data_IF_991700330865
#
_entry.id   IF_991700330865
#
_cell.length_a   1.000
_cell.length_b   1.000
_cell.length_c   1.000
_cell.angle_alpha   90.00
_cell.angle_beta   90.00
_cell.angle_gamma   90.00
#
_symmetry.space_group_name_H-M   'P 1'
#
loop_
_entity.id
_entity.type
_entity.pdbx_description
1 polymer ?
#
# COMPACT_ATOMS: atom_id res chain seq x y z
N UNK A 1 -15.66 -21.76 -6.93
CA UNK A 1 -14.73 -22.26 -7.51
C UNK A 1 -13.10 -22.91 -7.86
N UNK A 2 -12.89 -23.59 -8.60
CA UNK A 2 -11.69 -24.58 -8.46
C UNK A 2 -10.37 -23.95 -9.51
N UNK A 3 -9.79 -23.50 -8.70
CA UNK A 3 -8.49 -23.23 -9.70
C UNK A 3 -7.21 -24.77 -9.40
N UNK A 4 -7.78 -24.78 -11.23
CA UNK A 4 -6.62 -26.34 -10.83
C UNK A 4 -5.73 -25.98 -11.76
N UNK A 5 -4.49 -26.99 -11.52
CA UNK A 5 -2.88 -26.85 -12.08
C UNK A 5 -2.16 -25.58 -11.74
N UNK A 6 -2.82 -25.07 -10.47
CA UNK A 6 -2.39 -24.28 -9.64
C UNK A 6 -0.66 -24.30 -9.25
N UNK A 7 0.09 -23.19 -9.52
CA UNK A 7 1.74 -23.07 -9.64
C UNK A 7 1.57 -21.97 -8.54
N UNK A 8 1.51 -21.93 -7.49
CA UNK A 8 1.52 -20.41 -6.29
C UNK A 8 2.50 -20.49 -5.41
N UNK A 9 3.25 -19.58 -4.89
CA UNK A 9 3.78 -19.08 -4.23
C UNK A 9 3.11 -18.76 -2.52
N UNK A 10 3.66 -20.49 -1.73
CA UNK A 10 3.06 -20.47 -0.35
C UNK A 10 3.94 -19.11 0.23
N UNK A 11 3.30 -19.42 1.87
CA UNK A 11 3.74 -18.98 2.69
C UNK A 11 5.32 -19.29 3.66
N UNK A 12 5.81 -20.58 3.00
CA UNK A 12 6.73 -20.86 2.99
C UNK A 12 7.87 -20.52 2.08
N UNK A 13 7.30 -19.30 1.03
CA UNK A 13 8.57 -19.22 0.24
C UNK A 13 8.90 -20.34 -1.01
N UNK A 14 8.12 -21.37 -0.83
CA UNK A 14 8.24 -22.58 -1.93
C UNK A 14 7.27 -22.54 -2.76
N UNK A 15 7.75 -22.91 -4.11
CA UNK A 15 6.90 -22.75 -5.00
C UNK A 15 6.21 -24.53 -4.86
N UNK A 16 4.89 -24.07 -4.52
CA UNK A 16 3.79 -25.28 -5.11
C UNK A 16 2.88 -25.84 -6.19
N UNK A 17 2.86 -26.90 -6.48
CA UNK A 17 1.59 -26.88 -7.11
C UNK A 17 0.41 -28.47 -7.00
N UNK A 18 -0.33 -27.69 -7.12
CA UNK A 18 -1.90 -27.93 -6.25
C UNK A 18 -3.21 -27.57 -6.92
N UNK A 19 -4.08 -28.31 -6.30
CA UNK A 19 -5.30 -27.00 -6.85
C UNK A 19 -5.31 -26.67 -5.88
N UNK A 20 -6.55 -25.76 -5.85
CA UNK A 20 -6.73 -24.62 -4.68
C UNK A 20 -8.56 -24.10 -5.11
N UNK A 21 -9.38 -24.91 -4.09
CA UNK A 21 -10.66 -24.09 -4.22
C UNK A 21 -11.26 -22.93 -3.11
N UNK A 22 -11.29 -22.10 -4.04
CA UNK A 22 -11.96 -20.65 -3.67
C UNK A 22 -13.55 -20.76 -3.33
N UNK A 23 -14.21 -20.81 -2.25
CA UNK A 23 -15.51 -20.33 -2.11
C UNK A 23 -15.86 -19.31 -1.29
N UNK A 24 -16.84 -18.59 -1.82
CA UNK A 24 -17.26 -17.12 -1.24
C UNK A 24 -15.73 -16.26 -1.35
N UNK A 25 -15.54 -15.84 -0.53
CA UNK A 25 -14.38 -14.43 -0.39
C UNK A 25 -12.75 -15.55 0.18
N UNK A 26 -12.96 -16.49 0.35
CA UNK A 26 -11.86 -17.34 1.13
C UNK A 26 -10.96 -18.56 0.54
N UNK A 27 -10.09 -19.07 0.67
CA UNK A 27 -9.26 -20.03 0.20
C UNK A 27 -9.73 -21.64 0.51
N UNK A 28 -10.67 -22.39 0.63
CA UNK A 28 -11.24 -23.32 1.35
C UNK A 28 -10.55 -24.84 1.76
N UNK A 29 -9.51 -24.74 0.15
CA UNK A 29 -8.93 -26.45 0.12
C UNK A 29 -7.80 -26.00 -0.45
N UNK A 30 -6.83 -26.88 -0.61
CA UNK A 30 -5.65 -27.22 -0.85
C UNK A 30 -5.16 -28.81 -1.05
N UNK A 31 -4.94 -28.62 -2.26
CA UNK A 31 -5.02 -30.52 -2.50
C UNK A 31 -3.97 -30.73 -3.61
N UNK A 32 -3.74 -31.79 -3.83
CA UNK A 32 -2.69 -32.38 -4.78
C UNK A 32 -3.97 -32.33 -6.40
N UNK A 33 -5.47 -32.61 -6.06
CA UNK A 33 -6.44 -32.96 -6.60
C UNK A 33 -7.41 -32.70 -6.42
N UNK A 34 -8.80 -31.60 -6.67
CA UNK A 34 -9.63 -31.68 -6.38
C UNK A 34 -10.83 -32.26 -7.05
N UNK A 35 -11.96 -32.96 -6.05
CA UNK A 35 -12.82 -33.11 -7.08
C UNK A 35 -13.71 -32.25 -7.40
N UNK A 36 -14.54 -32.14 -8.44
CA UNK A 36 -15.31 -30.79 -9.15
C UNK A 36 -17.12 -30.99 -8.47
N UNK A 37 -17.52 -30.40 -7.67
CA UNK A 37 -18.69 -30.22 -7.33
C UNK A 37 -20.15 -29.22 -8.16
N UNK A 38 -20.82 -30.25 -7.81
CA UNK A 38 -21.97 -29.52 -9.14
C UNK A 38 -22.15 -28.25 -9.00
N UNK A 39 -22.39 -27.76 -10.10
CA UNK A 39 -22.26 -26.31 -10.64
C UNK A 39 -20.79 -25.36 -10.78
N UNK A 40 -19.66 -26.47 -9.81
CA UNK A 40 -18.43 -25.62 -9.86
C UNK A 40 -17.56 -24.93 -10.70
N UNK A 41 -17.39 -23.68 -10.86
CA UNK A 41 -16.81 -23.23 -11.66
C UNK A 41 -15.05 -23.79 -12.02
N UNK A 42 -14.70 -24.23 -12.98
CA UNK A 42 -13.44 -24.43 -13.05
C UNK A 42 -12.27 -23.65 -13.57
N UNK A 43 -11.15 -22.96 -12.99
CA UNK A 43 -10.48 -22.34 -14.09
C UNK A 43 -9.00 -22.76 -14.34
N UNK A 44 -8.72 -23.41 -15.54
CA UNK A 44 -6.94 -23.80 -15.32
C UNK A 44 -6.13 -22.74 -15.26
N UNK A 45 -5.25 -23.07 -14.53
CA UNK A 45 -3.92 -22.16 -14.28
C UNK A 45 -2.85 -22.69 -14.86
N UNK A 46 -2.82 -23.71 -15.62
CA UNK A 46 -1.60 -24.20 -16.19
C UNK A 46 -0.77 -22.82 -16.97
N UNK A 47 0.23 -22.43 -16.66
CA UNK A 47 1.70 -21.63 -17.33
C UNK A 47 0.99 -20.26 -16.60
N UNK A 48 0.86 -20.18 -15.02
CA UNK A 48 0.48 -19.33 -14.32
C UNK A 48 1.46 -19.30 -13.02
N UNK A 49 2.06 -18.28 -12.66
CA UNK A 49 2.57 -18.36 -11.32
C UNK A 49 1.56 -17.59 -10.55
N UNK A 50 0.90 -18.14 -9.29
CA UNK A 50 -0.12 -17.11 -8.70
C UNK A 50 0.96 -16.91 -7.50
N UNK A 51 0.98 -15.90 -7.17
CA UNK A 51 1.25 -14.65 -5.97
C UNK A 51 -0.22 -14.50 -5.33
N UNK A 52 -0.10 -14.20 -4.21
CA UNK A 52 -0.99 -13.21 -2.72
C UNK A 52 -0.69 -11.78 -4.02
N UNK A 53 -2.28 -11.27 -3.54
CA UNK A 53 -2.09 -9.91 -4.26
C UNK A 53 -0.92 -8.80 -3.11
N UNK A 54 -0.52 -7.73 -3.57
CA UNK A 54 0.49 -7.03 -2.85
C UNK A 54 -0.39 -6.19 -2.17
N UNK A 55 0.23 -4.95 -0.90
CA UNK A 55 0.20 -4.25 -0.20
C UNK A 55 0.59 -3.13 -0.44
N UNK A 56 -0.08 -1.90 -0.93
CA UNK A 56 0.51 -0.25 -0.80
C UNK A 56 0.07 0.22 0.13
N UNK A 57 1.09 0.34 1.54
CA UNK A 57 0.42 0.44 2.80
C UNK A 57 0.83 2.22 2.91
N UNK A 58 0.80 3.16 2.18
CA UNK A 58 0.71 4.63 1.81
C UNK A 58 0.56 4.89 0.87
N UNK A 59 -0.52 5.62 0.47
CA UNK A 59 -0.99 6.21 -0.96
C UNK A 59 -1.84 7.77 -0.73
N UNK A 60 -1.72 8.25 -2.00
CA UNK A 60 -2.20 9.78 -1.60
C UNK A 60 -3.27 9.92 -2.69
N UNK A 61 -3.94 9.24 -3.39
CA UNK A 61 -5.37 9.54 -4.24
C UNK A 61 -6.20 10.91 -4.38
N UNK A 62 -6.13 10.76 -5.60
CA UNK A 62 -5.36 10.73 -6.34
C UNK A 62 -4.19 12.33 -7.02
N UNK A 63 -3.38 11.44 -7.44
CA UNK A 63 -2.04 12.16 -7.29
C UNK A 63 -1.42 12.04 -8.72
N UNK A 64 -2.02 11.24 -9.75
CA UNK A 64 -1.90 10.96 -11.02
C UNK A 64 -1.61 12.78 -11.72
N UNK A 65 -2.06 13.78 -11.60
CA UNK A 65 -1.70 15.14 -12.26
C UNK A 65 -0.91 15.65 -11.83
N UNK A 66 -0.43 14.96 -10.57
CA UNK A 66 1.00 15.99 -10.37
C UNK A 66 1.99 15.47 -10.24
N UNK A 67 1.89 14.13 -11.55
CA UNK A 67 3.18 13.16 -11.67
C UNK A 67 4.29 13.90 -12.52
N UNK A 68 5.79 14.42 -12.25
CA UNK A 68 6.44 15.02 -12.71
C UNK A 68 6.58 16.29 -11.86
N UNK A 69 5.60 17.22 -11.48
CA UNK A 69 5.74 18.23 -11.25
C UNK A 69 6.65 18.63 -9.86
N UNK A 70 7.04 17.73 -9.17
CA UNK A 70 7.58 17.73 -8.12
C UNK A 70 8.77 17.15 -8.59
N UNK A 71 9.17 17.09 -9.78
CA UNK A 71 10.61 16.55 -10.17
C UNK A 71 12.06 17.47 -9.78
N UNK A 72 12.89 16.73 -8.95
CA UNK A 72 14.47 17.57 -8.96
C UNK A 72 13.80 19.18 -7.82
N UNK A 73 13.22 18.33 -6.78
CA UNK A 73 12.93 19.59 -6.24
C UNK A 73 12.47 19.06 -4.32
N UNK A 74 13.18 20.26 -3.24
CA UNK A 74 12.91 19.59 -2.44
C UNK A 74 11.85 19.65 -1.77
N UNK A 75 10.79 18.96 -0.85
CA UNK A 75 9.69 19.39 0.16
C UNK A 75 9.50 20.72 0.55
N UNK A 76 10.16 21.26 1.37
CA UNK A 76 10.22 22.46 1.75
C UNK A 76 10.25 23.79 0.52
N UNK A 77 10.18 22.89 -0.72
CA UNK A 77 10.52 24.32 -1.76
C UNK A 77 9.04 24.42 -2.65
N UNK A 78 8.31 23.09 -2.13
CA UNK A 78 6.70 22.66 -3.24
C UNK A 78 5.67 23.79 -3.17
N UNK A 79 5.35 24.45 -3.83
CA UNK A 79 4.17 25.19 -4.03
C UNK A 79 4.80 26.49 -4.04
N UNK A 80 6.37 27.04 -3.99
CA UNK A 80 6.71 28.14 -4.36
C UNK A 80 6.27 28.79 -5.37
N UNK A 81 6.99 30.18 -5.33
CA UNK A 81 6.73 31.22 -6.46
C UNK A 81 6.87 30.30 -7.84
N UNK A 82 7.76 29.78 -7.87
CA UNK A 82 8.14 29.49 -9.30
C UNK A 82 6.96 28.70 -10.30
N UNK A 83 7.33 28.67 -11.62
CA UNK A 83 6.41 28.38 -12.41
C UNK A 83 5.90 26.62 -12.32
N UNK A 84 6.68 25.97 -11.51
CA UNK A 84 6.67 24.69 -11.27
C UNK A 84 5.97 24.85 -10.12
N UNK A 85 6.67 25.51 -8.88
CA UNK A 85 5.66 25.70 -7.94
C UNK A 85 3.54 26.21 -7.57
N UNK A 86 3.24 26.97 -8.88
CA UNK A 86 2.33 27.58 -9.24
C UNK A 86 1.59 26.35 -9.61
N UNK A 87 2.16 25.64 -10.52
CA UNK A 87 1.55 24.31 -11.38
C UNK A 87 0.98 23.21 -10.38
N UNK A 88 1.67 22.99 -8.93
CA UNK A 88 1.49 22.13 -8.01
C UNK A 88 0.69 22.93 -7.30
N UNK A 89 0.54 24.19 -6.74
CA UNK A 89 -0.87 24.75 -5.89
C UNK A 89 -2.34 24.57 -7.14
N UNK A 90 -2.28 24.88 -8.61
CA UNK A 90 -3.10 25.12 -9.09
C UNK A 90 -4.06 23.38 -9.29
N UNK A 91 -3.21 22.26 -8.83
CA UNK A 91 -3.65 21.13 -9.21
C UNK A 91 -3.93 20.77 -7.34
N UNK A 92 -3.42 21.46 -6.70
CA UNK A 92 -4.24 21.27 -5.43
C UNK A 92 -5.72 21.74 -5.19
N UNK A 93 -5.23 23.15 -5.54
CA UNK A 93 -6.37 23.98 -5.72
C UNK A 93 -8.14 23.44 -6.01
N UNK A 94 -7.45 22.70 -7.30
CA UNK A 94 -8.17 21.77 -8.32
C UNK A 94 -9.19 20.77 -7.30
N UNK A 95 -8.12 19.83 -6.63
CA UNK A 95 -8.61 18.67 -6.32
C UNK A 95 -9.58 19.36 -5.01
N UNK A 96 -8.92 20.17 -4.31
CA UNK A 96 -9.80 20.69 -3.01
C UNK A 96 -11.22 20.96 -3.52
N UNK A 97 -11.03 21.87 -4.71
CA UNK A 97 -12.48 22.40 -4.85
C UNK A 97 -13.38 21.75 -5.57
N UNK A 98 -13.08 20.28 -6.13
CA UNK A 98 -13.43 19.26 -6.56
C UNK A 98 -13.81 17.53 -6.09
N UNK A 99 -13.26 17.64 -5.59
CA UNK A 99 -13.75 16.10 -4.34
C UNK A 99 -15.35 15.62 -4.51
N UNK A 100 -16.24 16.45 -5.20
CA UNK A 100 -17.69 15.86 -4.93
C UNK A 100 -18.04 15.69 -6.33
N UNK A 101 -16.98 15.40 -7.49
CA UNK A 101 -17.24 15.87 -8.58
C UNK A 101 -16.85 14.65 -9.20
N UNK A 102 -17.23 13.79 -10.48
CA UNK A 102 -16.89 13.22 -11.62
C UNK A 102 -15.99 13.16 -11.93
N UNK A 103 -14.72 14.47 -12.46
CA UNK A 103 -13.79 14.28 -12.81
C UNK A 103 -12.77 13.60 -11.59
N UNK A 104 -13.12 13.56 -9.73
CA UNK A 104 -12.63 13.57 -8.82
C UNK A 104 -12.82 12.22 -8.71
N UNK A 105 -13.82 11.72 -8.93
CA UNK A 105 -13.95 10.06 -9.16
C UNK A 105 -13.13 9.46 -10.32
N UNK A 106 -13.06 10.01 -11.41
CA UNK A 106 -12.64 9.73 -12.43
C UNK A 106 -10.93 9.27 -11.94
N UNK A 107 -10.32 10.71 -11.49
CA UNK A 107 -8.81 10.58 -11.29
C UNK A 107 -8.76 9.51 -10.37
N UNK A 108 -9.43 9.18 -9.35
CA UNK A 108 -9.15 8.39 -8.06
C UNK A 108 -9.51 6.66 -8.92
N UNK A 109 -10.81 6.56 -9.42
CA UNK A 109 -10.72 5.00 -10.31
C UNK A 109 -9.31 4.83 -11.00
N UNK A 110 -8.73 6.17 -11.68
CA UNK A 110 -7.97 6.11 -13.02
C UNK A 110 -6.64 5.94 -11.95
N UNK A 111 -6.06 6.19 -10.56
CA UNK A 111 -5.06 6.00 -9.63
C UNK A 111 -5.33 3.98 -9.27
N UNK A 112 -6.70 4.33 -8.89
CA UNK A 112 -7.06 1.98 -8.22
C UNK A 112 -6.60 1.57 -9.50
N UNK A 113 -7.39 2.09 -10.57
CA UNK A 113 -6.80 0.99 -11.93
C UNK A 113 -5.58 0.72 -11.96
N UNK A 114 -4.46 2.21 -11.68
CA UNK A 114 -3.06 1.58 -11.67
C UNK A 114 -2.28 0.87 -10.36
N UNK A 115 -2.70 0.73 -9.16
CA UNK A 115 -2.63 -0.40 -8.29
C UNK A 115 -2.46 -1.42 -8.89
N UNK A 116 -3.91 -1.91 -8.88
CA UNK A 116 -4.46 -3.33 -9.17
C UNK A 116 -4.01 -3.78 -10.49
N UNK A 117 -3.66 -2.81 -11.46
CA UNK A 117 -2.50 -3.47 -12.60
C UNK A 117 -0.96 -3.47 -12.46
N UNK A 118 -0.75 -3.23 -11.21
CA UNK A 118 0.57 -3.43 -10.55
C UNK A 118 0.76 -4.51 -9.40
N UNK A 119 -0.73 -5.17 -9.36
CA UNK A 119 -1.11 -6.37 -8.73
C UNK A 119 -1.18 -6.15 -6.77
N UNK A 120 -1.38 -4.64 -6.78
CA UNK A 120 -1.68 -4.20 -5.67
C UNK A 120 -3.28 -4.82 -5.39
N UNK A 121 -3.79 -5.27 -4.02
CA UNK A 121 -5.19 -5.77 -3.55
C UNK A 121 -5.34 -4.97 -2.27
N UNK A 122 -4.53 -4.32 -1.45
CA UNK A 122 -4.72 -3.21 -0.30
C UNK A 122 -3.85 -2.39 -0.39
N UNK A 123 -4.77 -1.38 -0.13
CA UNK A 123 -3.98 -0.28 0.09
C UNK A 123 -4.29 0.44 1.34
N UNK A 124 -3.18 1.28 2.24
CA UNK A 124 -3.37 2.27 3.17
C UNK A 124 -3.86 3.76 3.01
N UNK A 125 -4.64 4.35 2.63
CA UNK A 125 -5.26 5.55 1.78
C UNK A 125 -5.21 6.53 2.42
N UNK A 126 -4.05 7.86 2.05
CA UNK A 126 -4.58 8.47 2.95
C UNK A 126 -5.30 9.79 2.49
N UNK A 127 -5.66 9.62 1.39
CA UNK A 127 -5.56 10.99 0.31
C UNK A 127 -5.36 11.95 0.09
N UNK A 128 -5.51 13.07 -0.89
CA UNK A 128 -4.76 13.90 -1.36
C UNK A 128 -5.02 14.87 -1.13
N UNK A 129 -6.67 15.23 -1.14
CA UNK A 129 -8.13 16.18 -1.07
C UNK A 129 -8.54 16.48 0.48
N UNK A 130 -8.97 17.51 0.92
CA UNK A 130 -9.48 17.45 2.07
C UNK A 130 -10.91 16.79 1.89
N UNK A 131 -11.68 16.32 2.90
CA UNK A 131 -12.96 15.56 3.05
C UNK A 131 -12.84 14.51 1.72
N UNK A 132 -12.30 13.65 1.36
CA UNK A 132 -11.79 13.29 0.25
C UNK A 132 -12.08 11.18 0.46
N UNK A 133 -12.08 11.10 1.65
CA UNK A 133 -12.19 9.85 2.64
C UNK A 133 -13.30 9.20 2.02
N UNK A 134 -14.60 9.69 1.86
CA UNK A 134 -15.86 8.97 1.75
C UNK A 134 -16.01 8.51 0.15
N UNK A 135 -15.33 9.90 -0.74
CA UNK A 135 -15.14 9.56 -2.05
C UNK A 135 -14.05 8.07 -2.46
N UNK A 136 -12.99 8.62 -1.42
CA UNK A 136 -12.06 7.01 -1.76
C UNK A 136 -12.67 6.10 -1.79
N UNK A 137 -13.48 5.59 -0.25
CA UNK A 137 -13.85 4.52 -0.17
C UNK A 137 -14.81 3.83 -1.02
N UNK A 138 -16.00 4.89 -1.56
CA UNK A 138 -16.95 4.28 -2.74
C UNK A 138 -16.21 3.96 -4.03
N UNK A 139 -15.02 4.64 -4.11
CA UNK A 139 -13.89 4.18 -5.66
C UNK A 139 -13.60 2.90 -5.33
N UNK A 140 -12.98 2.50 -3.87
CA UNK A 140 -12.50 1.47 -3.72
C UNK A 140 -13.18 0.15 -3.54
N UNK A 141 -14.86 0.45 -2.84
CA UNK A 141 -15.69 -0.46 -3.25
C UNK A 141 -16.09 -0.65 -4.41
N UNK A 142 -16.15 0.20 -5.62
CA UNK A 142 -16.79 0.05 -7.09
C UNK A 142 -15.86 -0.91 -7.52
N UNK A 143 -14.49 -0.47 -7.77
CA UNK A 143 -13.98 -1.07 -8.46
C UNK A 143 -13.40 -2.60 -8.01
N UNK A 144 -13.17 -3.03 -6.41
CA UNK A 144 -13.22 -4.07 -5.80
C UNK A 144 -11.98 -4.33 -4.84
N UNK A 145 -11.34 -3.29 -4.80
CA UNK A 145 -9.56 -2.80 -4.43
C UNK A 145 -10.39 -2.50 -2.44
N UNK A 146 -9.63 -3.66 -2.07
CA UNK A 146 -9.50 -3.67 -0.22
C UNK A 146 -8.69 -2.63 0.17
N UNK A 147 -9.25 -1.67 1.51
CA UNK A 147 -8.54 -0.79 1.98
C UNK A 147 -8.54 -0.17 3.39
N UNK A 148 -7.48 0.35 3.98
CA UNK A 148 -8.08 1.17 5.17
C UNK A 148 -7.65 2.17 5.22
N UNK A 149 -8.95 3.43 5.19
CA UNK A 149 -8.78 4.44 4.41
C UNK A 149 -9.16 5.20 6.02
N UNK A 150 -8.24 6.74 5.50
CA UNK A 150 -8.13 7.35 6.57
C UNK A 150 -9.14 8.43 6.46
N UNK A 151 -9.56 8.61 7.90
CA UNK A 151 -10.49 9.39 8.07
C UNK A 151 -9.72 10.96 8.96
N UNK A 152 -9.69 11.47 8.29
CA UNK A 152 -8.52 13.04 9.06
C UNK A 152 -9.51 13.85 10.10
N UNK A 153 -10.63 14.24 8.89
CA UNK A 153 -11.25 15.44 9.48
C UNK A 153 -13.17 15.03 9.62
N UNK A 154 -13.48 13.96 8.77
CA UNK A 154 -14.82 13.56 9.03
C UNK A 154 -14.82 12.09 9.96
N UNK A 155 -13.48 11.73 10.77
CA UNK A 155 -14.04 10.62 11.91
C UNK A 155 -15.13 11.01 13.18
N UNK A 156 -15.89 10.56 13.63
CA UNK A 156 -16.34 8.86 13.40
C UNK A 156 -17.05 8.97 11.49
N UNK A 157 -16.51 8.24 11.02
CA UNK A 157 -17.22 7.97 9.58
C UNK A 157 -18.58 7.66 9.40
N UNK A 158 -19.17 8.73 8.31
CA UNK A 158 -20.76 8.55 8.07
C UNK A 158 -21.15 6.89 7.61
N UNK A 159 -19.96 7.00 6.76
CA UNK A 159 -20.13 5.59 5.76
C UNK A 159 -19.67 4.35 6.88
N UNK A 160 -20.57 3.47 6.71
CA UNK A 160 -19.62 2.42 7.90
C UNK A 160 -18.51 2.07 6.80
N UNK A 161 -17.73 0.98 8.03
CA UNK A 161 -16.98 0.40 7.20
C UNK A 161 -17.58 -1.22 6.17
N UNK A 162 -16.94 -1.94 5.78
CA UNK A 162 -17.14 -2.90 4.89
C UNK A 162 -16.58 -4.25 4.92
N UNK A 163 -16.76 -5.40 4.39
CA UNK A 163 -16.06 -6.57 4.49
C UNK A 163 -14.68 -5.95 3.18
N UNK A 164 -14.57 -4.89 2.56
CA UNK A 164 -13.19 -4.66 1.38
C UNK A 164 -13.05 -3.80 2.68
N UNK A 165 -13.44 -2.81 3.32
CA UNK A 165 -12.86 -1.19 3.54
C UNK A 165 -13.24 -1.38 5.20
N UNK A 166 -11.86 -0.95 5.55
CA UNK A 166 -11.59 -0.76 7.13
C UNK A 166 -11.26 0.45 7.17
N UNK A 167 -11.29 1.41 8.41
CA UNK A 167 -11.35 2.84 8.25
C UNK A 167 -10.59 3.49 9.67
N UNK A 168 -9.73 4.13 9.67
CA UNK A 168 -8.70 5.18 10.57
C UNK A 168 -8.61 6.58 11.05
N UNK A 169 -8.09 6.78 11.96
CA UNK A 169 -7.85 8.14 12.22
C UNK A 169 -6.69 8.71 11.04
N UNK A 170 -6.02 9.82 10.94
CA UNK A 170 -5.18 10.37 10.76
C UNK A 170 -4.94 11.71 11.48
N UNK A 171 -3.33 11.57 12.14
CA UNK A 171 -3.01 12.42 12.87
C UNK A 171 -2.86 14.12 11.94
N UNK A 172 -3.24 15.03 12.58
CA UNK A 172 -2.27 16.30 11.92
C UNK A 172 -0.65 16.15 11.76
N UNK A 173 -0.74 16.89 11.12
CA UNK A 173 1.23 16.87 9.87
C UNK A 173 2.05 17.08 11.74
N UNK A 174 2.98 16.51 11.49
CA UNK A 174 3.89 16.38 12.76
C UNK A 174 3.72 18.16 13.39
N UNK A 175 3.97 18.60 12.46
CA UNK A 175 4.88 20.76 12.52
C UNK A 175 3.50 20.89 13.27
N UNK A 176 2.15 20.75 13.19
CA UNK A 176 0.93 21.15 13.75
C UNK A 176 0.39 20.64 15.08
N UNK A 177 1.34 19.55 15.38
CA UNK A 177 0.14 18.91 16.29
C UNK A 177 0.58 19.81 17.95
N UNK A 178 0.10 19.94 19.12
CA UNK A 178 -0.41 20.57 19.90
C UNK A 178 -1.06 20.30 21.09
N UNK A 179 -1.13 20.74 22.03
CA UNK A 179 -1.86 19.61 23.11
C UNK A 179 -3.23 19.43 23.02
N UNK A 180 -4.01 20.17 22.11
CA UNK A 180 -5.34 20.28 22.24
C UNK A 180 -5.75 18.93 21.32
N UNK A 181 -4.70 19.20 20.04
CA UNK A 181 -4.77 17.69 19.20
C UNK A 181 -4.56 16.66 19.81
N UNK A 182 -3.49 16.64 20.04
CA UNK A 182 -3.03 15.55 21.07
C UNK A 182 -4.53 14.99 22.14
N UNK A 183 -4.76 15.45 22.57
CA UNK A 183 -5.97 15.26 23.83
C UNK A 183 -7.53 14.66 22.84
N UNK A 184 -7.54 15.54 21.52
CA UNK A 184 -8.54 14.87 20.78
C UNK A 184 -8.27 13.67 20.55
N UNK A 185 -7.26 13.76 19.82
CA UNK A 185 -7.12 12.49 19.15
C UNK A 185 -6.92 11.05 20.69
N UNK A 186 -6.71 11.10 21.33
CA UNK A 186 -6.94 10.30 22.45
C UNK A 186 -8.51 10.25 22.87
N UNK A 187 -8.97 11.14 22.98
CA UNK A 187 -10.41 10.81 23.21
C UNK A 187 -11.27 9.86 21.80
N UNK A 188 -10.95 9.96 20.82
CA UNK A 188 -11.46 9.53 19.86
C UNK A 188 -10.66 7.76 19.73
N UNK A 189 -9.17 7.67 19.65
CA UNK A 189 -8.69 6.42 20.23
C UNK A 189 -8.86 6.38 21.35
N UNK A 190 -9.71 6.28 22.31
CA UNK A 190 -10.15 5.65 23.85
C UNK A 190 -11.68 5.16 23.56
N UNK A 191 -12.26 5.35 22.71
CA UNK A 191 -13.72 5.19 22.12
C UNK A 191 -13.59 4.10 21.23
N UNK A 192 -12.75 3.89 19.96
CA UNK A 192 -13.13 2.72 18.61
C UNK A 192 -11.97 2.36 18.92
N UNK A 193 -10.95 2.41 19.58
CA UNK A 193 -9.26 1.96 19.42
C UNK A 193 -8.95 1.93 18.02
N UNK A 194 -9.18 2.85 16.66
CA UNK A 194 -8.80 2.83 15.41
C UNK A 194 -7.73 2.41 15.07
N UNK A 195 -7.20 2.42 13.97
CA UNK A 195 -5.99 2.55 13.21
C UNK A 195 -5.59 4.02 13.46
N UNK A 196 -4.46 4.38 13.85
CA UNK A 196 -3.88 5.59 14.33
C UNK A 196 -2.95 5.67 13.15
N UNK A 197 -3.03 6.61 12.13
CA UNK A 197 -1.82 6.92 10.81
C UNK A 197 -1.10 8.06 10.78
N UNK A 198 0.07 8.36 10.80
CA UNK A 198 0.69 9.88 10.84
C UNK A 198 1.99 9.12 10.24
N UNK A 199 2.15 11.06 9.39
CA UNK A 199 3.52 10.97 8.56
C UNK A 199 4.44 11.46 10.12
N UNK A 200 5.79 10.77 9.81
CA UNK A 200 6.28 10.40 11.39
C UNK A 200 8.07 10.55 10.99
N UNK A 201 8.31 11.41 11.23
CA UNK A 201 9.91 11.77 11.56
C UNK A 201 10.34 11.73 9.82
N UNK A 202 10.17 12.35 9.24
CA UNK A 202 10.25 11.81 7.77
C UNK A 202 10.93 13.50 6.98
N UNK A 203 11.24 14.42 7.57
CA UNK A 203 12.49 15.16 7.35
C UNK A 203 13.00 15.68 8.67
N UNK A 204 14.16 16.51 8.40
CA UNK A 204 15.55 16.89 9.80
C UNK A 204 14.63 18.40 10.18
N UNK A 205 13.41 19.01 9.59
CA UNK A 205 13.18 20.18 9.89
C UNK A 205 11.69 19.50 10.49
N UNK A 206 10.59 19.02 10.19
CA UNK A 206 9.95 18.42 10.80
C UNK A 206 9.86 18.36 12.32
N UNK A 207 11.30 16.78 12.09
CA UNK A 207 11.55 16.68 13.93
C UNK A 207 12.30 17.92 14.22
N UNK A 208 12.96 18.74 14.09
CA UNK A 208 13.35 20.02 14.73
C UNK A 208 12.02 20.69 15.36
N UNK A 209 11.16 21.18 14.52
CA UNK A 209 9.64 21.87 15.15
C UNK A 209 9.10 20.87 16.00
N UNK A 210 9.26 19.45 15.97
CA UNK A 210 8.20 18.73 17.28
C UNK A 210 9.16 18.92 18.20
N UNK A 211 10.49 18.70 18.46
CA UNK A 211 12.10 18.99 19.55
C UNK A 211 11.71 20.52 20.14
N UNK A 212 11.32 21.33 19.21
CA UNK A 212 11.45 22.77 19.99
C UNK A 212 10.10 22.89 20.34
N UNK A 213 9.14 22.31 19.83
CA UNK A 213 7.64 22.56 20.80
C UNK A 213 7.73 21.54 22.09
N UNK A 214 8.05 20.27 22.07
CA UNK A 214 7.38 19.56 22.93
C UNK A 214 8.90 19.16 23.77
N UNK A 215 10.17 19.02 23.64
CA UNK A 215 11.18 18.70 23.99
C UNK A 215 11.94 17.17 23.68
N UNK A 216 10.86 16.31 22.86
CA UNK A 216 10.95 15.32 22.57
C UNK A 216 10.74 15.11 20.84
N UNK A 217 11.31 13.49 20.60
CA UNK A 217 10.69 13.48 19.03
C UNK A 217 9.50 13.09 19.16
N UNK A 218 8.80 12.93 17.94
CA UNK A 218 7.11 12.58 17.68
C UNK A 218 6.82 10.84 18.22
N UNK A 219 7.98 10.08 18.46
CA UNK A 219 7.15 8.74 18.58
C UNK A 219 7.40 9.18 20.33
N UNK A 220 8.37 9.79 21.03
CA UNK A 220 8.58 9.86 22.49
C UNK A 220 6.84 10.60 22.59
N UNK A 221 6.54 11.55 21.81
CA UNK A 221 5.44 12.15 22.47
C UNK A 221 4.16 11.59 21.91
N UNK A 222 4.22 10.53 21.31
CA UNK A 222 3.02 9.41 20.76
C UNK A 222 2.86 8.51 22.24
N UNK A 223 4.11 7.99 22.76
CA UNK A 223 4.17 7.10 23.35
C UNK A 223 3.83 7.61 25.05
N UNK A 224 4.07 8.70 25.25
CA UNK A 224 3.83 9.64 26.36
C UNK A 224 2.22 9.63 26.27
N UNK A 225 1.85 10.16 25.33
CA UNK A 225 0.63 10.59 25.25
C UNK A 225 -0.52 9.01 24.85
N UNK A 226 0.50 7.75 25.02
CA UNK A 226 -0.45 7.14 25.51
C UNK A 226 -1.67 6.47 24.19
N UNK A 227 -0.94 7.06 22.58
CA UNK A 227 -1.10 7.68 20.96
C UNK A 227 -0.02 5.95 20.68
N UNK A 228 0.93 5.73 20.90
CA UNK A 228 2.00 4.53 20.54
C UNK A 228 1.36 3.04 20.52
N UNK A 229 0.89 2.59 19.82
CA UNK A 229 0.62 0.91 19.64
C UNK A 229 0.48 0.42 18.70
N UNK A 230 -0.03 -1.38 18.98
CA UNK A 230 0.02 -1.96 17.79
C UNK A 230 -0.97 -1.36 16.69
N UNK A 231 -1.50 -0.86 16.99
CA UNK A 231 -2.30 0.11 15.83
C UNK A 231 -2.01 1.09 15.29
N UNK A 232 -0.64 1.79 15.52
CA UNK A 232 -0.24 3.03 15.21
C UNK A 232 0.40 2.68 13.61
N UNK A 233 0.49 3.73 12.53
CA UNK A 233 0.69 3.21 11.18
C UNK A 233 1.80 4.74 11.05
N UNK A 234 3.13 4.35 11.07
CA UNK A 234 3.94 5.61 10.69
C UNK A 234 4.50 5.62 9.91
N UNK A 235 4.34 6.67 8.74
CA UNK A 235 4.75 6.90 7.83
C UNK A 235 6.36 7.16 7.86
N UNK A 236 7.09 6.76 6.83
CA UNK A 236 8.40 7.35 6.94
C UNK A 236 9.48 7.05 7.79
N UNK A 237 9.68 6.92 8.93
CA UNK A 237 10.22 6.99 9.89
C UNK A 237 11.98 7.04 9.89
N UNK A 238 12.60 7.97 8.88
CA UNK A 238 13.88 8.44 8.60
C UNK A 238 14.63 9.05 9.32
N UNK A 239 14.28 10.12 10.33
CA UNK A 239 14.67 10.38 11.32
C UNK A 239 14.79 10.39 12.63
N UNK A 240 14.64 8.76 12.50
CA UNK A 240 14.83 8.22 13.90
C UNK A 240 15.95 8.10 14.71
N UNK A 241 15.83 8.45 15.68
CA UNK A 241 16.97 7.79 16.70
C UNK A 241 17.03 6.38 17.38
N UNK A 242 18.27 5.64 17.81
CA UNK A 242 17.57 4.32 18.74
C UNK A 242 16.78 4.49 19.84
N UNK A 243 16.36 5.87 20.41
CA UNK A 243 15.57 5.68 21.49
C UNK A 243 13.92 5.51 20.55
N UNK A 244 14.24 6.23 19.62
CA UNK A 244 12.52 6.01 19.45
C UNK A 244 12.50 4.60 18.52
N UNK A 245 13.43 3.83 18.14
CA UNK A 245 13.53 2.42 17.37
C UNK A 245 12.53 1.60 18.41
N UNK A 246 13.78 1.75 19.58
CA UNK A 246 13.08 1.08 21.06
C UNK A 246 11.45 1.00 21.48
N UNK A 247 11.46 2.41 21.22
CA UNK A 247 9.94 2.36 21.08
C UNK A 247 8.85 2.32 20.54
N UNK A 248 9.59 2.27 19.60
CA UNK A 248 8.49 1.31 18.22
C UNK A 248 8.55 -0.25 18.41
N UNK A 249 9.71 -0.80 18.71
CA UNK A 249 9.31 -1.97 18.79
C UNK A 249 8.48 -2.29 20.53
N UNK A 250 8.99 -1.57 21.52
CA UNK A 250 8.08 -2.05 22.80
C UNK A 250 6.47 -1.75 22.67
N UNK A 251 6.55 -0.78 21.71
CA UNK A 251 4.81 -0.59 21.36
C UNK A 251 4.33 -1.55 20.36
N UNK A 252 4.90 -2.49 19.51
CA UNK A 252 4.77 -3.05 18.60
C UNK A 252 4.34 -2.47 17.35
N UNK A 253 4.42 -0.96 16.93
CA UNK A 253 4.13 0.02 16.16
C UNK A 253 4.76 -0.63 14.69
N UNK A 254 3.77 -0.12 13.88
CA UNK A 254 3.77 -0.69 12.39
C UNK A 254 5.03 0.72 11.93
N UNK A 255 5.54 0.31 11.39
CA UNK A 255 5.91 1.92 10.11
C UNK A 255 5.90 0.99 8.27
N UNK A 256 5.55 2.34 7.74
CA UNK A 256 5.24 2.07 6.53
C UNK A 256 7.28 3.07 5.78
N UNK A 257 7.88 2.05 5.06
CA UNK A 257 8.82 2.42 4.73
C UNK A 257 8.34 3.12 2.53
N UNK A 258 8.76 4.29 2.65
CA UNK A 258 8.59 4.40 1.44
C UNK A 258 9.74 5.02 0.70
N UNK A 259 10.88 4.38 0.32
CA UNK A 259 12.28 4.82 -0.20
C UNK A 259 12.23 5.16 -1.85
N UNK A 260 11.26 5.29 -2.50
CA UNK A 260 11.25 5.69 -3.36
C UNK A 260 10.50 7.70 -3.27
N UNK A 261 9.75 7.49 -2.27
CA UNK A 261 9.06 9.04 -2.22
C UNK A 261 10.63 9.87 -1.55
N UNK A 262 11.14 8.96 -0.40
CA UNK A 262 12.08 10.02 0.33
C UNK A 262 13.44 10.01 -0.43
N UNK A 263 13.79 9.09 -1.36
CA UNK A 263 14.64 9.70 -2.38
C UNK A 263 14.56 10.58 -3.44
N UNK A 264 13.45 10.71 -4.08
CA UNK A 264 12.85 11.95 -4.49
C UNK A 264 12.55 13.55 -4.13
N UNK A 265 12.35 12.86 -2.80
CA UNK A 265 12.95 14.30 -1.79
C UNK A 265 13.94 14.85 -1.51
N UNK A 266 14.37 13.70 -1.34
CA UNK A 266 16.12 13.81 -0.85
C UNK A 266 16.00 13.87 0.74
N UNK A 267 15.00 13.09 0.96
CA UNK A 267 14.96 13.58 2.57
C UNK A 267 15.74 11.99 3.23
N UNK A 268 16.68 11.23 2.78
CA UNK A 268 17.08 10.20 3.00
C UNK A 268 16.98 8.59 3.33
N UNK A 269 17.04 8.28 4.22
CA UNK A 269 16.89 6.67 4.20
C UNK A 269 16.58 6.07 5.53
N UNK A 270 15.43 5.55 5.65
CA UNK A 270 15.14 4.93 7.19
C UNK A 270 16.43 3.84 7.68
N UNK A 271 16.67 3.88 8.68
CA UNK A 271 17.36 2.91 9.45
C UNK A 271 16.93 1.27 9.66
N UNK A 272 16.29 1.22 8.08
CA UNK A 272 15.42 -0.29 7.99
C UNK A 272 15.84 -1.71 8.64
N UNK A 273 17.22 -1.77 8.71
CA UNK A 273 18.19 -2.59 9.43
C UNK A 273 18.50 -2.88 10.91
N UNK A 274 18.03 -1.89 11.39
CA UNK A 274 17.96 -1.29 12.88
C UNK A 274 16.68 -1.90 13.43
N UNK A 275 15.18 -1.48 12.36
CA UNK A 275 14.22 -1.55 12.94
C UNK A 275 13.67 -3.26 12.51
N UNK A 276 14.17 -3.96 11.82
CA UNK A 276 14.09 -5.35 11.35
C UNK A 276 14.56 -6.16 12.93
N UNK A 277 16.05 -5.30 13.04
CA UNK A 277 16.42 -6.43 14.62
C UNK A 277 15.34 -6.13 15.65
N UNK A 278 14.67 -4.77 15.91
CA UNK A 278 14.17 -5.06 16.58
C UNK A 278 12.63 -5.46 16.71
N UNK A 279 12.21 -6.31 15.06
CA UNK A 279 11.23 -7.20 14.96
C UNK A 279 9.64 -6.19 14.73
N UNK A 280 10.30 -4.82 14.76
CA UNK A 280 9.19 -3.76 13.99
C UNK A 280 8.59 -4.37 13.10
N UNK A 281 6.96 -4.48 12.88
CA UNK A 281 6.46 -4.89 11.73
C UNK A 281 6.77 -3.49 10.38
N UNK A 282 7.14 -3.82 9.29
CA UNK A 282 7.58 -3.06 8.39
C UNK A 282 6.78 -3.39 7.14
N UNK A 283 5.92 -2.68 6.92
CA UNK A 283 5.35 -2.32 5.68
C UNK A 283 6.12 -1.97 4.03
N UNK A 284 5.66 -1.71 3.11
CA UNK A 284 5.87 -0.57 1.90
C UNK A 284 4.75 -0.29 1.58
N UNK A 285 5.57 1.13 1.22
CA UNK A 285 4.06 2.14 0.58
C UNK A 285 5.05 2.92 -0.70
N UNK A 286 4.20 2.72 -1.64
CA UNK A 286 4.63 3.86 -2.93
C UNK A 286 4.73 5.32 -2.55
N UNK A 287 3.73 5.89 -1.65
CA UNK A 287 3.39 7.05 -1.25
C UNK A 287 2.86 8.00 -2.73
N UNK A 288 3.52 9.21 -2.54
CA UNK A 288 3.80 10.15 -3.88
C UNK A 288 4.05 10.00 -5.03
N UNK A 289 3.35 10.14 -5.95
CA UNK A 289 3.89 9.97 -7.34
C UNK A 289 4.32 7.99 -7.97
N UNK A 290 4.15 7.11 -7.14
CA UNK A 290 4.31 6.31 -7.40
C UNK A 290 3.81 5.29 -7.22
N UNK A 291 2.78 4.31 -8.39
CA UNK A 291 1.96 3.76 -8.27
C UNK A 291 2.47 2.07 -8.41
N UNK A 292 4.06 1.64 -8.25
CA UNK A 292 3.86 0.60 -9.10
C UNK A 292 5.52 -0.25 -7.98
N UNK A 293 4.74 -0.58 -7.07
CA UNK A 293 5.06 -1.83 -5.51
C UNK A 293 6.14 -2.37 -6.14
N UNK A 294 6.47 -2.71 -7.20
CA UNK A 294 7.30 -3.42 -7.74
C UNK A 294 9.11 -3.00 -7.69
N UNK A 295 9.07 -1.36 -8.11
CA UNK A 295 10.07 -0.62 -7.76
C UNK A 295 10.27 -0.35 -6.37
N UNK A 296 9.20 -0.18 -5.69
CA UNK A 296 9.43 -0.13 -4.09
C UNK A 296 10.21 -1.16 -3.66
N UNK A 297 9.61 -2.64 -3.99
CA UNK A 297 10.15 -3.57 -3.41
C UNK A 297 11.90 -3.77 -4.12
N UNK A 298 12.05 -3.76 -4.87
CA UNK A 298 13.51 -3.64 -5.75
C UNK A 298 14.21 -2.76 -5.20
N UNK A 299 13.93 -1.11 -4.67
CA UNK A 299 14.64 -0.09 -4.12
C UNK A 299 14.68 -0.77 -2.79
N UNK A 300 13.96 -1.27 -1.76
CA UNK A 300 14.05 -1.66 -0.29
C UNK A 300 15.41 -3.10 -0.34
N UNK A 301 15.28 -4.11 -1.61
CA UNK A 301 16.16 -5.18 -1.68
C UNK A 301 17.52 -4.10 -1.32
N UNK A 302 17.33 -3.58 -2.64
CA UNK A 302 18.61 -2.28 -2.35
C UNK A 302 19.16 -1.89 -1.91
N UNK A 303 18.36 -1.30 -0.89
CA UNK A 303 18.55 -0.55 0.90
C UNK A 303 19.36 -1.94 1.49
N UNK A 304 18.83 -2.44 2.10
CA UNK A 304 18.80 -3.98 2.54
C UNK A 304 20.33 -4.91 2.56
N UNK A 305 20.93 -4.14 1.22
CA UNK A 305 22.41 -4.61 0.51
C UNK A 305 22.92 -4.30 0.40
N UNK A 306 22.78 -2.60 0.98
CA UNK A 306 23.88 -1.69 1.42
C UNK A 306 24.36 -1.79 2.90
N UNK A 307 25.28 -1.79 3.23
CA UNK A 307 25.94 -1.72 4.69
C UNK A 307 25.38 -2.93 5.45
N UNK A 308 24.91 -4.01 4.94
CA UNK A 308 24.89 -5.18 5.65
C UNK A 308 25.43 -6.07 4.83
N UNK A 309 25.53 -7.52 5.70
CA UNK A 309 25.51 -8.65 5.23
C UNK A 309 24.49 -8.54 4.24
N UNK A 310 25.01 -9.28 2.88
CA UNK A 310 24.00 -9.55 1.79
C UNK A 310 22.91 -10.75 2.47
N UNK A 311 23.39 -11.85 3.43
CA UNK A 311 22.24 -12.85 3.47
C UNK A 311 21.41 -12.71 4.47
N UNK A 312 21.55 -11.41 5.33
CA UNK A 312 20.78 -11.26 6.34
C UNK A 312 19.12 -11.10 6.19
N UNK A 313 18.96 -10.46 4.98
CA UNK A 313 17.54 -10.27 4.93
C UNK A 313 17.85 -10.00 3.33
N UNK A 314 16.70 -11.61 3.03
CA UNK A 314 16.54 -11.86 1.77
C UNK A 314 15.18 -11.30 1.11
N UNK A 315 15.22 -11.77 -0.29
CA UNK A 315 13.98 -11.36 -1.71
C UNK A 315 12.55 -11.80 -0.61
N UNK A 316 12.55 -12.75 0.62
CA UNK A 316 11.36 -13.36 1.08
C UNK A 316 11.12 -11.89 2.24
N UNK A 317 11.81 -11.63 2.79
CA UNK A 317 11.77 -10.51 3.75
C UNK A 317 10.83 -9.26 2.79
N UNK A 318 11.47 -8.99 1.77
CA UNK A 318 10.70 -8.13 0.78
C UNK A 318 9.36 -7.84 0.78
N UNK A 319 9.42 -9.33 0.27
CA UNK A 319 7.96 -9.95 -0.73
C UNK A 319 6.98 -9.99 0.63
N UNK A 320 7.69 -10.31 2.20
CA UNK A 320 6.55 -10.01 3.14
C UNK A 320 5.92 -8.72 3.53
N UNK A 321 7.38 -7.72 3.36
CA UNK A 321 6.83 -6.48 3.64
C UNK A 321 5.88 -5.91 2.33
N UNK A 322 5.87 -6.27 1.31
CA UNK A 322 4.43 -6.12 0.59
C UNK A 322 3.10 -6.47 -0.01
N UNK A 323 3.08 -7.94 1.05
CA UNK A 323 2.24 -8.42 1.10
C UNK A 323 1.67 -9.09 2.65
N UNK A 324 2.11 -9.94 3.35
CA UNK A 324 1.68 -11.12 4.60
C UNK A 324 1.75 -9.45 5.79
N UNK A 325 2.99 -9.15 5.90
CA UNK A 325 3.46 -7.57 6.75
C UNK A 325 2.26 -6.73 7.09
N UNK A 326 1.18 -6.34 5.86
CA UNK A 326 -0.11 -5.43 5.97
C UNK A 326 -1.18 -6.09 6.41
N UNK A 327 -1.37 -7.87 6.76
CA UNK A 327 -2.11 -7.82 7.31
C UNK A 327 -3.20 -7.56 8.70
N UNK A 328 -1.78 -7.51 9.42
CA UNK A 328 -2.31 -6.13 10.48
C UNK A 328 -3.43 -4.60 10.87
N UNK A 329 -3.20 -4.54 9.16
CA UNK A 329 -4.24 -3.70 9.08
C UNK A 329 -5.54 -4.10 8.26
N UNK A 330 -5.84 -5.47 8.23
CA UNK A 330 -7.21 -5.94 7.47
C UNK A 330 -8.39 -5.82 8.38
N UNK A 331 -8.24 -5.35 9.44
CA UNK A 331 -9.67 -5.01 10.28
C UNK A 331 -10.56 -5.49 9.93
N UNK A 332 -11.27 -6.65 9.68
CA UNK A 332 -12.55 -7.37 8.92
C UNK A 332 -12.34 -7.06 7.53
N UNK A 333 -11.65 -6.76 6.70
CA UNK A 333 -11.65 -7.21 5.09
C UNK A 333 -10.61 -8.27 4.76
N UNK A 334 -10.45 -9.01 5.63
CA UNK A 334 -9.97 -10.17 5.20
C UNK A 334 -8.96 -10.57 4.59
N UNK A 335 -7.85 -9.43 4.57
CA UNK A 335 -6.38 -9.26 3.78
C UNK A 335 -5.78 -9.88 4.54
N UNK A 336 -4.53 -11.14 3.97
CA UNK A 336 -4.16 -11.76 4.83
C UNK A 336 -2.72 -11.93 3.72
N UNK A 337 -2.55 -11.14 2.65
CA UNK A 337 -1.32 -11.24 1.73
C UNK A 337 -0.39 -12.35 1.91
N UNK A 338 -1.24 -13.90 1.80
CA UNK A 338 -0.69 -14.90 2.00
C UNK A 338 -1.28 -15.77 0.61
N UNK A 339 -1.03 -17.29 0.92
CA UNK A 339 -2.19 -18.52 -0.40
C UNK A 339 -1.98 -19.66 0.82
N UNK A 340 -2.95 -19.10 1.78
CA UNK A 340 -3.14 -20.72 2.66
C UNK A 340 -4.63 -21.17 2.75
N UNK A 341 -5.00 -22.24 3.55
CA UNK A 341 -6.89 -22.52 3.51
C UNK A 341 -6.91 -21.68 4.55
N UNK A 342 -8.28 -20.94 4.22
CA UNK A 342 -9.11 -20.02 5.63
C UNK A 342 -8.10 -18.46 5.01
N UNK A 343 -7.36 -18.12 4.12
CA UNK A 343 -7.29 -17.01 3.90
C UNK A 343 -8.06 -16.27 2.80
N UNK A 344 -7.99 -15.15 2.79
CA UNK A 344 -8.80 -14.10 1.57
C UNK A 344 -8.51 -14.94 -0.03
N UNK A 345 -9.54 -14.87 -0.75
CA UNK A 345 -8.76 -15.33 -2.21
C UNK A 345 -8.12 -13.83 -2.58
N UNK A 346 -7.22 -13.47 -2.73
CA UNK A 346 -6.49 -12.34 -2.54
C UNK A 346 -5.87 -12.88 -4.29
N UNK A 347 -5.39 -12.82 -5.21
CA UNK A 347 -4.60 -13.50 -5.75
C UNK A 347 -4.25 -12.42 -7.16
N UNK A 348 -2.95 -12.92 -7.69
CA UNK A 348 -2.27 -12.71 -8.44
C UNK A 348 -2.02 -13.85 -9.53
N UNK A 349 -2.09 -13.95 -11.10
CA UNK A 349 -1.86 -14.89 -11.49
C UNK A 349 -0.82 -13.95 -12.90
N UNK A 350 0.38 -14.28 -12.71
CA UNK A 350 0.79 -14.22 -13.45
C UNK A 350 1.57 -15.27 -14.50
N UNK A 351 1.22 -14.80 -15.73
CA UNK A 351 1.92 -15.20 -16.74
C UNK A 351 3.06 -15.52 -16.95
N UNK A 352 3.94 -16.94 -16.46
CA UNK A 352 5.32 -17.04 -16.16
C UNK A 352 5.87 -17.05 -18.13
N UNK A 353 6.98 -16.72 -17.76
CA UNK A 353 7.72 -16.10 -19.16
C UNK A 353 9.36 -16.56 -19.40
N UNK A 354 9.99 -16.70 -19.57
CA UNK A 354 11.38 -16.51 -19.79
C UNK A 354 12.21 -15.85 -19.11
N UNK A 355 11.32 -14.48 -18.77
CA UNK A 355 11.73 -13.57 -18.06
C UNK A 355 11.89 -13.80 -16.63
N UNK A 356 11.28 -14.75 -15.87
CA UNK A 356 11.70 -15.66 -14.64
C UNK A 356 12.52 -16.77 -14.54
N UNK A 357 13.16 -17.08 -15.95
CA UNK A 357 13.88 -18.62 -16.02
C UNK A 357 15.40 -18.13 -15.84
N UNK A 358 16.01 -19.07 -15.24
CA UNK A 358 15.76 -20.11 -14.41
C UNK A 358 15.19 -20.11 -13.11
N UNK A 359 13.66 -20.98 -13.38
CA UNK A 359 13.10 -20.99 -11.85
C UNK A 359 13.95 -22.23 -11.31
N UNK A 360 14.30 -22.54 -10.21
CA UNK A 360 15.08 -23.20 -9.36
C UNK A 360 14.08 -23.37 -7.97
N UNK A 361 13.64 -24.09 -7.53
CA UNK A 361 13.00 -24.72 -6.30
C UNK A 361 13.19 -26.15 -5.85
N UNK A 362 13.92 -26.01 -5.39
CA UNK A 362 14.48 -27.89 -4.82
C UNK A 362 14.74 -27.87 -3.29
N UNK A 363 14.53 -28.67 -2.34
CA UNK A 363 15.21 -28.82 -1.54
C UNK A 363 16.48 -28.46 -1.11
N UNK A 364 16.52 -26.87 0.11
CA UNK A 364 17.46 -26.14 0.52
C UNK A 364 18.43 -25.05 -0.42
N UNK A 365 17.45 -25.27 -1.86
CA UNK A 365 17.47 -24.01 -2.03
C UNK A 365 16.50 -23.49 -3.73
N UNK A 366 16.02 -22.17 -2.84
CA UNK A 366 15.18 -21.88 -4.26
C UNK A 366 15.56 -20.63 -4.56
N UNK A 367 15.27 -20.36 -5.60
CA UNK A 367 15.65 -18.76 -6.03
C UNK A 367 14.45 -18.04 -6.88
N UNK A 368 12.88 -18.75 -6.68
CA UNK A 368 12.06 -17.94 -6.93
C UNK A 368 11.22 -16.75 -5.87
N UNK A 369 11.83 -16.59 -5.15
CA UNK A 369 11.50 -14.88 -4.36
C UNK A 369 12.36 -14.06 -5.06
N UNK A 370 13.70 -14.38 -5.46
CA UNK A 370 14.35 -13.17 -5.94
C UNK A 370 13.99 -12.82 -7.26
N UNK A 371 13.98 -14.19 -7.98
CA UNK A 371 13.68 -13.92 -9.64
C UNK A 371 12.21 -13.11 -9.53
N UNK A 372 11.13 -13.59 -8.73
CA UNK A 372 10.21 -12.82 -9.06
C UNK A 372 10.37 -10.87 -7.90
N UNK A 373 10.94 -10.60 -6.87
CA UNK A 373 11.35 -9.56 -7.12
C UNK A 373 12.07 -9.01 -8.13
N UNK A 374 13.05 -9.54 -8.53
CA UNK A 374 13.95 -8.96 -9.69
C UNK A 374 13.55 -8.66 -10.73
N UNK A 375 13.22 -9.26 -11.51
CA UNK A 375 12.53 -9.91 -12.80
C UNK A 375 11.19 -9.82 -12.69
N UNK A 376 9.93 -9.63 -12.20
CA UNK A 376 8.64 -9.33 -11.75
C UNK A 376 8.44 -8.40 -12.37
N UNK A 377 7.30 -8.27 -13.59
CA UNK A 377 6.86 -7.15 -13.76
C UNK A 377 5.41 -6.92 -13.55
N UNK A 378 5.08 -5.63 -13.72
CA UNK A 378 3.16 -5.28 -14.10
C UNK A 378 2.40 -5.79 -15.17
N UNK A 379 3.42 -6.39 -16.00
CA UNK A 379 2.86 -6.33 -17.88
C UNK A 379 2.57 -7.88 -17.36
N UNK A 380 3.08 -8.66 -16.65
CA UNK A 380 3.02 -10.41 -16.69
C UNK A 380 1.19 -10.15 -15.53
N UNK A 381 1.25 -9.09 -14.71
CA UNK A 381 -0.06 -10.01 -14.70
C UNK A 381 -1.51 -10.21 -15.45
N UNK A 382 -1.65 -10.89 -15.41
CA UNK A 382 -3.33 -11.52 -16.55
C UNK A 382 -4.13 -10.92 -15.40
N UNK A 383 -4.31 -11.59 -14.85
CA UNK A 383 -5.81 -11.78 -13.81
C UNK A 383 -5.49 -11.56 -12.64
N UNK A 384 -6.28 -10.64 -11.75
CA UNK A 384 -6.56 -10.03 -10.26
C UNK A 384 -8.12 -10.31 -9.52
N UNK A 385 -7.89 -11.24 -8.61
CA UNK A 385 -8.80 -12.18 -7.85
C UNK A 385 -8.88 -11.11 -6.66
N UNK A 386 -9.70 -10.50 -6.24
CA UNK A 386 -9.46 -9.83 -4.20
C UNK A 386 -11.13 -10.21 -4.56
N UNK A 387 -10.97 -11.23 -2.71
CA UNK A 387 -12.40 -11.11 -2.35
C UNK A 387 -13.19 -12.63 -2.74
N UNK A 388 -11.99 -13.39 -3.28
CA UNK A 388 -12.43 -14.74 -4.56
C UNK A 388 -13.50 -14.00 -5.80
N UNK A 389 -13.26 -12.80 -5.80
CA UNK A 389 -14.12 -12.06 -7.30
C UNK A 389 -12.75 -11.79 -8.66
N UNK A 390 -13.09 -12.04 -9.71
CA UNK A 390 -12.51 -11.66 -10.73
C UNK A 390 -12.65 -9.92 -10.89
N UNK A 391 -11.19 -9.34 -10.49
CA UNK A 391 -11.37 -7.89 -10.55
C UNK A 391 -10.74 -7.80 -12.19
N UNK A 392 -9.98 -8.59 -12.56
CA UNK A 392 -9.14 -7.96 -13.83
C UNK A 392 -9.02 -9.60 -14.37
N UNK A 393 -9.47 -9.93 -15.49
CA UNK A 393 -9.11 -10.91 -16.48
C UNK A 393 -8.67 -10.61 -17.52
N UNK A 394 -7.80 -11.32 -18.17
CA UNK A 394 -6.67 -11.02 -19.60
C UNK A 394 -6.88 -9.31 -19.78
N UNK A 395 -6.43 -9.11 -18.92
CA UNK A 395 -5.91 -7.19 -18.78
C UNK A 395 -7.25 -6.37 -18.52
N UNK A 396 -8.32 -7.06 -18.40
CA UNK A 396 -9.26 -6.06 -18.72
C UNK A 396 -10.09 -6.37 -17.43
N UNK A 397 -10.80 -4.84 -16.95
CA UNK A 397 -11.51 -5.32 -16.11
C UNK A 397 -12.78 -5.41 -15.95
N UNK A 398 -13.04 -6.05 -14.59
CA UNK A 398 -14.46 -6.78 -14.68
C UNK A 398 -15.53 -5.53 -14.17
N UNK A 399 -15.43 -4.53 -12.94
CA UNK A 399 -15.98 -4.42 -12.43
C UNK A 399 -16.23 -2.65 -12.53
N UNK A 400 -15.52 -2.47 -13.70
CA UNK A 400 -15.58 -0.92 -14.06
C UNK A 400 -15.03 -0.85 -15.62
N UNK A 401 -15.81 -0.15 -15.86
CA UNK A 401 -15.69 0.69 -17.61
C UNK A 401 -14.10 1.70 -17.93
N UNK A 402 -13.11 0.40 -18.42
CA UNK A 402 -11.79 1.07 -18.23
C UNK A 402 -11.79 1.91 -19.31
N UNK A 403 -12.53 1.80 -20.30
CA UNK A 403 -12.50 2.90 -21.74
C UNK A 403 -12.67 4.09 -21.25
N UNK A 404 -14.16 3.73 -20.50
CA UNK A 404 -14.36 5.02 -19.90
C UNK A 404 -13.92 6.43 -19.11
N UNK A 405 -12.97 5.68 -18.23
CA UNK A 405 -12.55 5.82 -17.18
C UNK A 405 -11.13 7.04 -17.93
N UNK A 406 -10.75 6.16 -19.35
CA UNK A 406 -9.76 6.70 -19.49
C UNK A 406 -9.75 7.79 -20.54
N UNK A 407 -11.12 7.90 -21.31
CA UNK A 407 -11.30 8.86 -21.44
C UNK A 407 -11.45 9.88 -21.45
N UNK A 408 -12.25 9.91 -19.71
CA UNK A 408 -12.25 11.00 -18.77
C UNK A 408 -11.84 11.77 -18.34
N UNK A 409 -10.70 10.68 -17.83
CA UNK A 409 -8.83 11.21 -17.45
C UNK A 409 -8.78 12.04 -18.20
N UNK A 410 -8.53 11.86 -19.76
CA UNK A 410 -7.78 12.21 -20.75
C UNK A 410 -8.10 13.51 -20.88
N UNK A 411 -9.49 13.66 -20.87
CA UNK A 411 -10.17 14.95 -21.12
C UNK A 411 -10.13 15.74 -19.93
N UNK A 412 -9.84 15.46 -18.39
CA UNK A 412 -9.58 16.32 -17.04
C UNK A 412 -8.45 16.81 -17.06
N UNK A 413 -6.92 15.85 -17.68
CA UNK A 413 -5.83 16.41 -18.04
C UNK A 413 -5.80 17.63 -19.52
N UNK A 414 -6.76 17.25 -20.10
CA UNK A 414 -6.38 18.47 -21.47
C UNK A 414 -7.11 19.55 -21.14
N UNK A 415 -7.86 19.68 -20.12
CA UNK A 415 -8.65 20.85 -19.86
C UNK A 415 -7.61 21.78 -18.47
N UNK A 416 -7.27 20.47 -17.98
CA UNK A 416 -6.27 21.33 -16.89
C UNK A 416 -4.68 21.75 -17.26
N UNK A 417 -4.31 21.31 -18.56
CA UNK A 417 -3.01 21.56 -19.19
C UNK A 417 -2.71 22.10 -19.92
N UNK A 418 -3.93 22.30 -21.08
CA UNK A 418 -3.72 22.68 -22.77
C UNK A 418 -4.26 24.18 -22.67
N UNK A 419 -3.61 24.69 -22.62
CA UNK A 419 -3.99 26.33 -22.49
C UNK A 419 -4.81 26.64 -24.09
N UNK A 420 -5.63 26.76 -24.41
CA UNK A 420 -6.39 27.18 -25.64
C UNK A 420 -5.15 28.53 -26.34
#
# INVERSE_FOLDING_TARGET
>A
MILKHASFLGADHQLHQQDIRVSASLINQISDSIEEEHNESVFDCSGYIILPTFADCHVHTPDTLLRGLFCDMEMASWCNDTVQGKLQQKIYDYLDNNVASEDFKTLVLYAYMQYIKNGVGFIVETGQADNSSAILQECAQQIGLKALVDYYEDYPPKIPPSSTIAQGIHLHEEEELNKELLEEAKQLFAIDNPFLMTHCLETTWRRAEVEKKFGMSTIELLSKAHLLSEKSVLFHCIETSEQDINLLGEHHANVVHCPLSNSRAGEGSMNLCAMLKQNINITLGTDYLCHDIWDVMRATYGELKQGMRPELYGSSTVLDMASRNAAVFSSGTGYQGTIEEGSGADLLFLKAGLELSPLVNLPGFSNVDHNLLMYGRPHMIEHVMINGKWIMQDRKFMTIDEQKILASYAEVVRNLFVED
#
